data_IF_360680511429
#
_entry.id   IF_360680511429
#
_cell.length_a   1.000
_cell.length_b   1.000
_cell.length_c   1.000
_cell.angle_alpha   90.00
_cell.angle_beta   90.00
_cell.angle_gamma   90.00
#
_symmetry.space_group_name_H-M   'P 1'
#
loop_
_entity.id
_entity.type
_entity.pdbx_description
1 polymer ?
#
# COMPACT_ATOMS: atom_id res chain seq x y z
N UNK A 1 -42.01 23.34 34.76
CA UNK A 1 -42.45 22.42 33.62
C UNK A 1 -41.10 21.79 33.22
N UNK A 2 -41.23 20.14 33.30
CA UNK A 2 -39.95 19.24 33.58
C UNK A 2 -38.76 19.02 32.98
N UNK A 3 -37.98 18.80 34.08
CA UNK A 3 -36.50 18.57 33.86
C UNK A 3 -36.48 16.95 33.45
N UNK A 4 -36.47 17.02 31.98
CA UNK A 4 -35.87 15.57 31.65
C UNK A 4 -34.41 14.66 32.82
N UNK A 5 -34.57 13.64 33.13
CA UNK A 5 -33.11 12.97 34.10
C UNK A 5 -32.39 12.06 32.51
N UNK A 6 -30.81 12.74 33.11
CA UNK A 6 -29.78 12.48 32.00
C UNK A 6 -29.87 10.48 31.95
N UNK A 7 -30.47 10.30 32.78
CA UNK A 7 -30.41 8.55 32.72
C UNK A 7 -31.18 7.71 31.74
N UNK A 8 -32.36 8.75 31.00
CA UNK A 8 -32.75 8.22 29.79
C UNK A 8 -32.21 8.04 28.62
N UNK A 9 -31.41 8.76 28.56
CA UNK A 9 -30.32 9.06 27.37
C UNK A 9 -29.56 7.91 27.34
N UNK A 10 -29.23 7.08 28.15
CA UNK A 10 -28.11 5.99 28.40
C UNK A 10 -28.99 4.61 28.35
N UNK A 11 -30.48 4.55 28.40
CA UNK A 11 -31.24 3.43 28.42
C UNK A 11 -31.49 3.40 26.78
N UNK A 12 -31.59 4.10 25.95
CA UNK A 12 -31.85 3.86 24.81
C UNK A 12 -30.72 3.50 23.62
N UNK A 13 -29.99 3.58 24.16
CA UNK A 13 -28.59 3.08 23.37
C UNK A 13 -28.55 1.12 22.99
N UNK A 14 -29.12 0.46 24.23
CA UNK A 14 -29.11 -0.58 24.35
C UNK A 14 -30.31 -1.81 24.03
N UNK A 15 -30.88 -1.03 23.57
CA UNK A 15 -31.99 -1.74 22.38
C UNK A 15 -31.60 -2.20 20.71
N UNK A 16 -30.67 -1.97 20.50
CA UNK A 16 -30.79 -2.00 19.22
C UNK A 16 -29.55 -2.92 18.64
N UNK A 17 -29.41 -3.53 19.85
CA UNK A 17 -28.00 -5.30 19.72
C UNK A 17 -29.01 -6.67 19.43
N UNK A 18 -30.25 -6.57 19.54
CA UNK A 18 -30.53 -7.86 19.20
C UNK A 18 -30.57 -8.17 17.61
N UNK A 19 -30.02 -7.89 17.03
CA UNK A 19 -29.21 -8.24 15.55
C UNK A 19 -28.94 -9.33 15.10
N UNK A 20 -28.00 -10.05 15.77
CA UNK A 20 -26.84 -11.10 15.42
C UNK A 20 -27.33 -12.47 15.73
N UNK A 21 -28.33 -12.82 16.20
CA UNK A 21 -28.59 -14.30 16.41
C UNK A 21 -29.85 -14.50 15.30
N UNK A 22 -30.19 -13.69 13.94
CA UNK A 22 -30.75 -14.41 12.59
C UNK A 22 -30.06 -14.46 11.78
N UNK A 23 -28.54 -15.25 11.59
CA UNK A 23 -28.06 -15.56 10.77
C UNK A 23 -28.26 -17.59 11.09
N UNK A 24 -28.83 -17.14 11.56
CA UNK A 24 -29.49 -19.49 11.39
C UNK A 24 -30.51 -19.37 10.60
N UNK A 25 -29.90 -18.81 9.61
CA UNK A 25 -30.83 -19.20 7.44
C UNK A 25 -29.62 -20.31 7.59
N UNK A 26 -30.99 -21.38 7.25
CA UNK A 26 -30.69 -23.05 6.70
C UNK A 26 -30.20 -22.68 4.70
N UNK A 27 -28.99 -22.70 4.61
CA UNK A 27 -28.93 -22.40 3.47
C UNK A 27 -27.88 -23.92 3.47
N UNK A 28 -29.26 -24.58 3.02
CA UNK A 28 -29.03 -25.77 2.27
C UNK A 28 -29.69 -24.92 0.65
N UNK A 29 -28.79 -24.08 0.47
CA UNK A 29 -28.60 -23.96 -0.79
C UNK A 29 -28.26 -25.17 -2.15
N UNK A 30 -28.54 -25.97 -2.33
CA UNK A 30 -28.40 -26.97 -3.51
C UNK A 30 -27.91 -25.91 -4.46
N UNK A 31 -26.15 -25.86 -4.32
CA UNK A 31 -25.42 -25.15 -5.07
C UNK A 31 -25.69 -26.23 -6.64
N UNK A 32 -26.74 -25.62 -7.09
CA UNK A 32 -26.86 -25.96 -8.88
C UNK A 32 -25.54 -25.69 -8.80
N UNK A 33 -24.67 -26.45 -9.60
CA UNK A 33 -23.11 -26.26 -9.86
C UNK A 33 -23.89 -25.73 -11.54
N UNK A 34 -24.19 -24.25 -11.96
CA UNK A 34 -24.13 -23.99 -12.88
C UNK A 34 -22.84 -24.29 -13.89
N UNK A 35 -23.11 -24.93 -14.97
CA UNK A 35 -22.00 -25.29 -15.58
C UNK A 35 -20.98 -24.32 -15.68
N UNK A 36 -19.78 -25.17 -15.42
CA UNK A 36 -18.55 -24.41 -15.54
C UNK A 36 -18.61 -23.37 -16.54
N UNK A 37 -18.25 -21.96 -16.67
CA UNK A 37 -17.93 -21.20 -17.24
C UNK A 37 -16.78 -21.37 -17.69
N UNK A 38 -16.37 -21.22 -19.11
CA UNK A 38 -15.12 -21.52 -19.94
C UNK A 38 -14.11 -21.33 -18.92
N UNK A 39 -13.39 -22.71 -18.61
CA UNK A 39 -12.23 -22.30 -17.56
C UNK A 39 -11.31 -21.68 -18.56
N UNK A 40 -11.42 -20.27 -17.47
CA UNK A 40 -9.81 -19.04 -17.82
C UNK A 40 -8.78 -19.54 -17.68
N UNK A 41 -8.42 -20.27 -18.89
CA UNK A 41 -6.95 -20.82 -18.44
C UNK A 41 -5.71 -20.10 -17.80
N UNK A 42 -5.86 -20.45 -16.40
CA UNK A 42 -4.66 -19.86 -15.68
C UNK A 42 -3.87 -20.02 -15.83
N UNK A 43 -3.46 -18.82 -16.48
CA UNK A 43 -1.66 -18.47 -16.28
C UNK A 43 -0.63 -19.46 -15.93
N UNK A 44 0.24 -19.99 -16.24
CA UNK A 44 1.28 -20.63 -14.99
C UNK A 44 1.81 -19.57 -14.08
N UNK A 45 2.00 -19.47 -12.96
CA UNK A 45 2.21 -18.56 -11.83
C UNK A 45 3.82 -19.33 -12.10
N UNK A 46 4.72 -18.12 -12.56
CA UNK A 46 6.20 -18.37 -12.55
C UNK A 46 6.43 -17.66 -11.16
N UNK A 47 7.18 -18.96 -10.53
CA UNK A 47 7.03 -18.52 -8.91
C UNK A 47 8.95 -18.88 -9.13
N UNK A 48 9.28 -17.47 -8.62
CA UNK A 48 10.79 -16.76 -8.59
C UNK A 48 11.58 -17.51 -7.24
N UNK A 49 12.35 -18.19 -7.38
CA UNK A 49 13.26 -18.41 -6.23
C UNK A 49 14.40 -17.12 -5.44
N UNK A 50 14.02 -17.42 -4.53
CA UNK A 50 15.04 -16.40 -3.36
C UNK A 50 16.11 -16.82 -2.62
N UNK A 51 17.31 -16.37 -2.68
CA UNK A 51 18.34 -16.52 -2.02
C UNK A 51 17.74 -16.69 -0.46
N UNK A 52 18.48 -17.92 0.25
CA UNK A 52 17.56 -17.96 1.14
C UNK A 52 17.87 -16.75 2.73
N UNK A 53 18.90 -16.00 2.34
CA UNK A 53 18.86 -14.73 3.27
C UNK A 53 17.49 -13.79 3.07
N UNK A 54 17.25 -13.68 2.01
CA UNK A 54 16.41 -13.07 1.19
C UNK A 54 15.06 -13.47 1.54
N UNK A 55 15.07 -15.13 1.59
CA UNK A 55 13.92 -15.48 2.12
C UNK A 55 13.45 -15.31 3.39
N UNK A 56 14.78 -15.31 4.20
CA UNK A 56 14.47 -15.63 5.90
C UNK A 56 14.04 -13.95 6.27
N UNK A 57 14.53 -12.46 5.68
CA UNK A 57 13.90 -11.71 5.89
C UNK A 57 12.57 -11.12 5.32
N UNK A 58 12.03 -11.67 4.53
CA UNK A 58 10.87 -11.57 4.12
C UNK A 58 10.13 -12.32 5.51
N UNK A 59 10.28 -13.41 6.05
CA UNK A 59 9.28 -13.85 6.45
C UNK A 59 10.02 -13.49 8.36
N UNK A 60 10.83 -12.88 8.60
CA UNK A 60 10.88 -12.46 9.66
C UNK A 60 10.36 -10.73 10.04
N UNK A 61 10.08 -10.21 8.46
CA UNK A 61 9.62 -8.94 8.35
C UNK A 61 7.43 -9.29 8.78
N UNK A 62 7.40 -10.17 8.03
CA UNK A 62 6.07 -10.64 7.79
C UNK A 62 5.34 -11.09 9.50
N UNK A 63 6.54 -12.15 9.62
CA UNK A 63 6.58 -12.63 11.27
C UNK A 63 6.13 -11.13 12.43
N UNK A 64 6.77 -10.30 12.14
CA UNK A 64 7.34 -9.07 13.08
C UNK A 64 5.90 -8.01 12.60
N UNK A 65 5.29 -7.99 11.53
CA UNK A 65 4.41 -7.34 11.19
C UNK A 65 3.48 -8.19 11.47
N UNK A 66 2.77 -9.21 11.88
CA UNK A 66 1.88 -9.95 12.68
C UNK A 66 1.82 -9.44 13.81
N UNK A 67 3.06 -8.76 14.84
CA UNK A 67 3.20 -8.26 15.72
C UNK A 67 3.41 -7.29 16.65
N UNK A 68 3.05 -6.88 15.10
CA UNK A 68 2.91 -5.03 15.37
C UNK A 68 4.15 -4.49 15.40
N UNK A 69 5.17 -4.88 15.33
CA UNK A 69 6.81 -4.65 14.92
C UNK A 69 7.05 -4.13 13.72
N UNK A 70 6.44 -3.42 13.26
CA UNK A 70 6.62 -1.95 12.11
C UNK A 70 8.21 -1.94 11.86
N UNK A 71 8.70 -1.44 12.93
CA UNK A 71 10.05 -0.94 13.32
C UNK A 71 10.79 -2.19 12.89
N UNK A 72 10.61 -3.21 13.18
CA UNK A 72 11.43 -4.94 12.25
C UNK A 72 11.24 -5.06 10.96
N UNK A 73 9.48 -4.58 10.63
CA UNK A 73 9.29 -4.74 9.92
C UNK A 73 9.83 -4.50 8.20
N UNK A 74 9.96 -3.05 8.45
CA UNK A 74 10.18 -2.04 7.39
C UNK A 74 11.83 -2.44 7.07
N UNK A 75 13.33 -2.63 8.12
CA UNK A 75 14.46 -2.88 7.91
C UNK A 75 14.24 -3.76 7.13
N UNK A 76 13.71 -4.94 7.43
CA UNK A 76 13.84 -6.56 7.22
C UNK A 76 13.57 -6.03 5.30
N UNK A 77 12.09 -5.39 5.18
CA UNK A 77 11.55 -5.25 3.95
C UNK A 77 12.67 -4.63 2.72
N UNK A 78 13.38 -3.70 3.51
CA UNK A 78 14.21 -2.35 2.92
C UNK A 78 15.41 -3.54 2.58
N UNK A 79 15.71 -4.39 3.38
CA UNK A 79 16.87 -4.97 3.03
C UNK A 79 16.83 -6.41 2.33
N UNK A 80 15.76 -6.81 2.40
CA UNK A 80 15.29 -7.65 1.27
C UNK A 80 15.17 -7.27 -0.07
N UNK A 81 14.53 -5.94 -0.71
CA UNK A 81 14.23 -4.88 -1.62
C UNK A 81 15.56 -4.93 -2.21
N UNK A 82 16.47 -4.56 -1.36
CA UNK A 82 17.82 -4.19 -2.06
C UNK A 82 19.04 -5.69 -2.05
N UNK A 83 18.68 -6.21 -1.89
CA UNK A 83 19.43 -7.48 -1.47
C UNK A 83 18.80 -8.28 -2.96
N UNK A 84 17.43 -8.66 -3.04
CA UNK A 84 16.63 -9.39 -4.35
C UNK A 84 16.83 -8.42 -5.67
N UNK A 85 17.16 -7.12 -5.45
CA UNK A 85 16.35 -6.31 -6.43
C UNK A 85 15.36 -6.62 -7.42
N UNK A 86 14.16 -7.29 -6.27
CA UNK A 86 13.08 -7.84 -7.11
C UNK A 86 11.73 -6.77 -7.27
N UNK A 87 11.43 -6.48 -8.80
CA UNK A 87 10.40 -4.83 -8.38
C UNK A 87 9.14 -5.34 -7.22
N UNK A 88 8.57 -6.63 -6.97
CA UNK A 88 7.64 -6.82 -6.29
C UNK A 88 8.07 -6.44 -4.81
N UNK A 89 9.03 -6.95 -4.68
CA UNK A 89 9.76 -6.86 -3.61
C UNK A 89 9.94 -5.66 -2.81
N UNK A 90 10.39 -4.97 -3.80
CA UNK A 90 10.53 -3.10 -3.99
C UNK A 90 8.69 -2.35 -3.33
N UNK A 91 8.09 -3.01 -4.93
CA UNK A 91 6.82 -2.26 -4.57
C UNK A 91 6.25 -2.52 -3.16
N UNK A 92 6.64 -3.53 -2.32
CA UNK A 92 6.06 -4.26 -1.15
C UNK A 92 6.15 -3.19 0.12
N UNK A 93 7.89 -3.00 -0.04
CA UNK A 93 8.50 -2.63 0.77
C UNK A 93 8.35 -0.42 1.02
N UNK A 94 7.77 -0.05 -0.46
CA UNK A 94 7.55 1.00 -0.41
C UNK A 94 6.15 1.24 -0.10
N UNK A 95 5.10 0.35 -0.48
CA UNK A 95 3.64 0.32 0.71
C UNK A 95 4.12 0.35 1.54
N UNK A 96 4.88 -0.34 2.59
CA UNK A 96 5.19 -0.43 4.11
C UNK A 96 5.79 1.09 4.17
N UNK A 97 6.79 1.18 3.48
CA UNK A 97 7.30 2.43 3.88
C UNK A 97 6.57 3.87 4.24
N UNK A 98 5.29 3.95 3.26
CA UNK A 98 4.28 5.05 2.85
C UNK A 98 3.16 4.68 4.11
N UNK A 99 3.10 3.43 4.32
CA UNK A 99 1.90 3.33 5.75
C UNK A 99 2.68 3.85 7.07
N UNK A 100 3.53 3.85 7.29
CA UNK A 100 4.50 4.00 8.36
C UNK A 100 4.89 5.68 8.44
N UNK A 101 4.60 6.29 7.25
CA UNK A 101 5.20 7.75 7.29
C UNK A 101 6.45 7.73 7.17
N UNK A 102 7.66 6.61 6.55
CA UNK A 102 9.13 6.67 6.42
C UNK A 102 9.48 7.37 5.42
N UNK A 103 9.66 8.81 5.48
CA UNK A 103 10.37 9.71 4.37
C UNK A 103 11.80 9.15 3.56
N UNK A 104 12.47 8.63 4.94
CA UNK A 104 13.93 7.90 4.23
C UNK A 104 13.39 6.44 3.69
N UNK A 105 13.11 5.68 4.43
CA UNK A 105 12.53 4.33 3.30
C UNK A 105 11.99 4.64 1.86
N UNK A 106 11.41 5.39 2.37
CA UNK A 106 11.13 5.50 0.90
C UNK A 106 11.64 6.32 -0.45
N UNK A 107 12.50 7.18 0.56
CA UNK A 107 13.42 8.14 -0.55
C UNK A 107 14.54 6.70 -1.10
N UNK A 108 15.42 5.95 -0.67
CA UNK A 108 15.72 4.99 -0.77
C UNK A 108 15.24 4.21 -1.80
N UNK A 109 14.14 3.29 -1.63
CA UNK A 109 13.27 2.79 -2.34
C UNK A 109 12.83 3.51 -3.51
N UNK A 110 12.62 4.65 -3.86
CA UNK A 110 12.32 4.94 -4.66
C UNK A 110 13.57 5.31 -6.14
N UNK A 111 15.10 5.22 -4.92
CA UNK A 111 16.22 5.56 -6.45
C UNK A 111 16.48 3.40 -6.11
N UNK A 112 16.32 3.01 -5.69
CA UNK A 112 16.73 1.53 -5.93
C UNK A 112 15.40 0.89 -7.17
N UNK A 113 14.11 1.18 -6.79
CA UNK A 113 13.31 1.14 -7.87
C UNK A 113 13.82 1.87 -9.37
N UNK A 114 14.41 2.63 -9.31
CA UNK A 114 14.99 3.10 -11.03
C UNK A 114 16.17 2.83 -10.89
N UNK A 115 16.63 2.27 -10.26
CA UNK A 115 18.00 1.31 -10.52
C UNK A 115 17.72 0.06 -11.45
N UNK A 116 16.54 -0.28 -10.58
CA UNK A 116 16.21 -2.33 -11.21
C UNK A 116 15.17 -2.08 -12.57
N UNK A 117 14.21 -1.15 -12.43
CA UNK A 117 13.47 -0.30 -13.32
C UNK A 117 13.35 1.30 -13.98
N UNK A 118 13.76 2.00 -14.51
CA UNK A 118 14.41 2.84 -15.28
C UNK A 118 12.84 3.44 -15.62
N UNK A 119 11.87 2.55 -15.82
CA UNK A 119 10.53 3.06 -16.65
C UNK A 119 9.36 2.72 -15.63
N UNK A 120 9.74 2.53 -14.46
CA UNK A 120 8.77 2.54 -13.17
C UNK A 120 8.22 3.87 -12.94
N UNK A 121 6.86 4.23 -13.79
CA UNK A 121 6.22 5.27 -13.43
C UNK A 121 5.82 5.65 -12.58
N UNK A 122 5.48 4.55 -11.28
CA UNK A 122 5.38 4.75 -9.72
C UNK A 122 6.35 5.57 -9.13
N UNK A 123 7.97 5.00 -9.27
CA UNK A 123 9.08 5.43 -9.15
C UNK A 123 9.63 6.76 -9.51
N UNK A 124 9.32 7.59 -10.35
CA UNK A 124 9.67 8.51 -10.94
C UNK A 124 8.26 9.75 -10.29
N UNK A 125 6.63 8.94 -10.23
CA UNK A 125 6.07 9.73 -9.07
C UNK A 125 6.49 10.31 -8.03
N UNK A 126 7.11 9.35 -7.23
CA UNK A 126 7.59 9.28 -6.03
C UNK A 126 8.89 9.95 -6.08
N UNK A 127 9.56 9.96 -6.93
CA UNK A 127 11.24 10.92 -7.20
C UNK A 127 10.11 12.36 -7.25
N UNK A 128 9.48 12.74 -8.15
CA UNK A 128 8.95 14.61 -8.44
C UNK A 128 8.52 15.01 -6.83
N UNK A 129 7.84 14.06 -6.40
CA UNK A 129 6.71 15.08 -5.16
C UNK A 129 8.49 15.12 -3.91
N UNK A 130 9.37 14.00 -3.96
CA UNK A 130 10.21 14.46 -3.06
C UNK A 130 11.41 15.58 -3.86
N UNK A 131 11.56 15.44 -4.93
CA UNK A 131 12.55 16.77 -5.30
C UNK A 131 11.70 18.10 -4.97
N UNK A 132 10.32 18.08 -4.95
CA UNK A 132 9.56 19.25 -5.05
C UNK A 132 9.35 19.78 -3.92
N UNK A 133 9.50 18.35 -2.75
CA UNK A 133 9.19 18.74 -1.22
C UNK A 133 11.07 19.55 -1.26
N UNK A 134 12.10 19.53 -1.71
CA UNK A 134 13.37 19.44 -1.43
C UNK A 134 13.54 20.85 -2.30
N UNK A 135 12.36 21.61 -2.66
CA UNK A 135 12.55 23.01 -3.66
C UNK A 135 13.22 22.82 -4.96
N UNK A 136 13.26 21.21 -5.41
CA UNK A 136 14.28 20.88 -6.88
C UNK A 136 13.14 21.01 -8.07
N UNK A 137 12.70 22.21 -8.39
CA UNK A 137 11.30 21.89 -9.40
C UNK A 137 11.99 21.36 -10.67
N UNK A 138 13.15 21.48 -11.17
CA UNK A 138 14.00 20.66 -12.47
C UNK A 138 14.06 19.79 -12.30
N UNK A 139 14.38 18.91 -11.23
CA UNK A 139 13.97 17.29 -10.94
C UNK A 139 12.59 16.94 -11.07
N UNK A 140 11.74 17.67 -10.53
CA UNK A 140 10.51 17.81 -10.15
C UNK A 140 9.98 17.47 -11.34
N UNK A 141 9.91 18.20 -12.62
CA UNK A 141 9.56 18.26 -13.88
C UNK A 141 9.97 17.52 -14.68
N UNK A 142 11.63 17.04 -14.46
CA UNK A 142 12.15 15.87 -15.36
C UNK A 142 11.22 14.44 -14.79
N UNK A 143 11.18 14.79 -13.77
CA UNK A 143 10.70 12.93 -13.60
C UNK A 143 9.25 12.97 -13.71
N UNK A 144 8.67 14.46 -13.90
CA UNK A 144 6.78 14.13 -14.31
C UNK A 144 7.22 14.03 -15.68
N UNK A 145 7.26 14.65 -16.68
CA UNK A 145 7.87 14.47 -18.13
C UNK A 145 8.19 13.02 -18.71
N UNK A 146 9.16 12.43 -17.47
CA UNK A 146 9.11 11.63 -18.08
C UNK A 146 8.15 10.34 -17.65
N UNK A 147 7.30 11.05 -16.78
CA UNK A 147 5.80 9.82 -16.42
C UNK A 147 5.18 10.32 -17.48
N UNK A 148 4.67 11.26 -18.00
CA UNK A 148 3.93 11.37 -19.26
C UNK A 148 4.50 10.60 -20.39
N UNK A 149 5.81 11.12 -20.36
CA UNK A 149 6.42 9.96 -22.30
C UNK A 149 6.15 8.90 -21.87
N UNK A 150 5.99 7.91 -20.22
CA UNK A 150 5.88 6.40 -20.51
C UNK A 150 4.15 6.33 -20.44
N UNK A 151 3.07 7.20 -20.89
CA UNK A 151 2.15 7.45 -20.95
C UNK A 151 1.09 7.17 -19.47
N UNK A 152 1.91 6.96 -18.30
CA UNK A 152 1.43 7.69 -17.32
C UNK A 152 0.73 8.42 -16.94
N UNK A 153 -0.70 9.03 -16.38
CA UNK A 153 -0.60 10.04 -15.45
C UNK A 153 0.02 11.14 -14.66
N UNK A 154 0.85 12.31 -14.78
CA UNK A 154 1.68 12.99 -14.67
C UNK A 154 0.68 13.51 -13.02
N UNK A 155 -0.55 13.64 -13.49
CA UNK A 155 -1.19 14.54 -12.36
C UNK A 155 -0.73 15.91 -11.85
N UNK A 156 -0.11 17.07 -12.45
CA UNK A 156 0.41 17.80 -12.32
C UNK A 156 -0.19 19.18 -11.11
N UNK A 157 -1.87 18.54 -11.15
CA UNK A 157 -2.67 19.28 -9.95
C UNK A 157 -2.38 18.70 -8.56
N UNK A 158 -2.16 17.76 -8.51
CA UNK A 158 -1.35 16.77 -7.24
C UNK A 158 -0.12 17.34 -6.71
N UNK A 159 0.84 17.80 -8.40
CA UNK A 159 2.16 18.03 -7.81
C UNK A 159 2.26 19.55 -6.90
N UNK A 160 0.97 20.48 -7.97
CA UNK A 160 0.71 21.76 -7.04
C UNK A 160 -0.25 21.98 -5.83
N UNK A 161 -0.80 20.86 -5.96
CA UNK A 161 -1.11 20.41 -4.38
C UNK A 161 -0.06 20.67 -3.17
N UNK A 162 0.95 19.50 -3.33
CA UNK A 162 1.86 19.78 -2.84
C UNK A 162 3.04 20.73 -2.95
N UNK A 163 2.89 21.54 -3.78
CA UNK A 163 4.30 22.59 -3.58
C UNK A 163 3.40 23.99 -2.66
N UNK A 164 2.24 23.75 -2.79
CA UNK A 164 1.22 25.07 -2.10
C UNK A 164 1.52 24.61 -0.77
N UNK A 165 1.52 23.69 0.20
CA UNK A 165 1.55 23.45 1.30
C UNK A 165 3.54 23.45 2.09
N UNK A 166 4.03 24.02 1.18
CA UNK A 166 5.53 23.75 1.30
C UNK A 166 5.54 25.28 2.05
N UNK A 167 6.36 25.63 3.09
CA UNK A 167 7.10 26.76 4.12
C UNK A 167 8.02 27.54 2.66
N UNK A 168 7.59 28.70 3.10
CA UNK A 168 8.12 30.10 2.05
C UNK A 168 9.15 30.23 1.92
#
# INVERSE_FOLDING_TARGET
>A
MYRLPKTLLFSLCIALLPGCASLGGDNTRKQAVAPAGPEQTRQPVEYRDFEPEVLYALLAAEIAAQRGRYDVTLVNYVSAARQSRDTGVIERAMQIAQSLNSDEAQRQLANLWLEVDPQSIPAHQIKSVFALRNNNLEEAMSHMEKVMNLGGDANFDSLAAVAGQLPP
#
